data_IF_700628030354
#
_entry.id   IF_700628030354
#
_cell.length_a   1.000
_cell.length_b   1.000
_cell.length_c   1.000
_cell.angle_alpha   90.00
_cell.angle_beta   90.00
_cell.angle_gamma   90.00
#
_symmetry.space_group_name_H-M   'P 1'
#
loop_
_entity.id
_entity.type
_entity.pdbx_description
1 polymer ?
#
# COMPACT_ATOMS: atom_id res chain seq x y z
N UNK A 1 -23.59 -6.36 -1.36
CA UNK A 1 -22.09 -6.19 -2.24
C UNK A 1 -21.27 -7.35 -1.97
N UNK A 2 -21.24 -7.46 -3.43
CA UNK A 2 -19.40 -8.09 -3.25
C UNK A 2 -18.64 -7.78 -2.36
N UNK A 3 -17.89 -8.10 -1.96
CA UNK A 3 -16.87 -7.75 -1.25
C UNK A 3 -15.68 -7.91 -2.28
N UNK A 4 -15.03 -6.38 -2.43
CA UNK A 4 -13.46 -6.36 -2.94
C UNK A 4 -12.70 -7.71 -3.25
N UNK A 5 -12.42 -7.69 -4.60
CA UNK A 5 -10.87 -9.02 -4.51
C UNK A 5 -9.87 -8.61 -4.59
N UNK A 6 -9.20 -8.54 -3.48
CA UNK A 6 -7.84 -8.21 -3.60
C UNK A 6 -6.62 -9.13 -4.17
N UNK A 7 -5.99 -8.12 -5.11
CA UNK A 7 -4.83 -8.96 -5.40
C UNK A 7 -3.71 -8.30 -4.94
N UNK A 8 -2.77 -8.59 -4.57
CA UNK A 8 -1.20 -8.47 -4.28
C UNK A 8 0.26 -8.92 -5.51
N UNK A 9 0.83 -7.92 -5.78
CA UNK A 9 1.78 -8.08 -6.78
C UNK A 9 2.93 -7.36 -6.21
N UNK A 10 4.16 -8.11 -6.46
CA UNK A 10 5.28 -7.78 -5.77
C UNK A 10 6.61 -7.33 -6.61
N UNK A 11 7.65 -6.67 -6.55
CA UNK A 11 8.75 -6.43 -7.13
C UNK A 11 9.64 -6.05 -6.03
N UNK A 12 11.00 -6.66 -6.36
CA UNK A 12 12.09 -6.67 -5.60
C UNK A 12 12.37 -6.69 -4.23
N UNK A 13 12.10 -7.80 -3.41
CA UNK A 13 11.50 -8.29 -2.68
C UNK A 13 12.87 -8.14 -1.87
N UNK A 14 13.48 -7.68 -1.23
CA UNK A 14 14.91 -7.63 -0.47
C UNK A 14 15.07 -8.63 0.89
N UNK A 15 13.90 -8.84 1.39
CA UNK A 15 13.41 -9.44 2.79
C UNK A 15 12.17 -9.93 2.79
N UNK A 16 12.27 -10.90 2.72
CA UNK A 16 10.64 -11.78 2.85
C UNK A 16 10.07 -11.91 4.11
N UNK A 17 10.96 -11.64 5.18
CA UNK A 17 10.16 -11.44 6.84
C UNK A 17 9.77 -9.41 6.76
N UNK A 18 10.53 -8.65 6.72
CA UNK A 18 10.17 -7.63 6.30
C UNK A 18 8.97 -7.29 5.33
N UNK A 19 8.78 -7.97 4.45
CA UNK A 19 7.99 -7.66 3.60
C UNK A 19 6.66 -8.73 4.03
N UNK A 20 6.32 -9.97 5.12
CA UNK A 20 5.52 -10.52 5.38
C UNK A 20 4.90 -9.16 6.02
N UNK A 21 5.89 -8.62 7.44
CA UNK A 21 5.30 -8.29 8.41
C UNK A 21 4.62 -6.93 7.78
N UNK A 22 5.13 -6.48 7.01
CA UNK A 22 4.29 -4.86 6.33
C UNK A 22 2.79 -5.69 5.65
N UNK A 23 3.24 -6.82 4.63
CA UNK A 23 2.14 -7.28 4.17
C UNK A 23 0.94 -7.73 5.03
N UNK A 24 1.19 -8.18 5.69
CA UNK A 24 0.05 -8.74 6.83
C UNK A 24 -0.63 -8.19 7.45
N UNK A 25 -0.23 -6.78 7.99
CA UNK A 25 -0.89 -5.44 8.30
C UNK A 25 -1.38 -5.10 7.26
N UNK A 26 -0.93 -4.63 6.52
CA UNK A 26 -1.85 -4.09 4.74
C UNK A 26 -3.38 -4.77 4.55
N UNK A 27 -3.03 -5.89 4.73
CA UNK A 27 -4.30 -6.76 4.53
C UNK A 27 -5.38 -6.60 5.74
N UNK A 28 -4.18 -7.31 6.72
CA UNK A 28 -5.69 -6.79 7.97
C UNK A 28 -6.61 -5.06 7.69
N UNK A 29 -5.70 -4.37 7.89
CA UNK A 29 -6.02 -2.84 7.69
C UNK A 29 -6.91 -2.56 6.33
N UNK A 30 -7.13 -3.27 5.41
CA UNK A 30 -7.77 -3.34 4.18
C UNK A 30 -9.15 -4.18 4.34
N UNK A 31 -9.06 -4.84 5.27
CA UNK A 31 -10.21 -5.81 5.49
C UNK A 31 -10.86 -5.47 6.59
N UNK A 32 -10.58 -4.62 7.30
CA UNK A 32 -11.14 -3.98 8.75
C UNK A 32 -11.28 -2.70 8.48
N UNK A 33 -11.06 -1.74 7.11
CA UNK A 33 -11.64 -0.11 7.29
C UNK A 33 -12.30 -0.49 6.26
N UNK A 34 -13.67 -0.29 6.16
CA UNK A 34 -14.61 0.14 4.83
C UNK A 34 -13.98 1.42 4.52
N UNK A 35 -13.10 0.67 3.41
CA UNK A 35 -12.69 2.74 2.45
C UNK A 35 -13.54 2.57 0.64
N UNK A 36 -14.21 3.69 0.87
CA UNK A 36 -14.90 3.98 -0.17
C UNK A 36 -14.11 4.55 -1.48
N UNK A 37 -13.58 3.40 -1.88
CA UNK A 37 -12.03 3.49 -3.38
C UNK A 37 -12.68 4.68 -4.22
N UNK A 38 -13.82 4.79 -4.81
CA UNK A 38 -13.95 5.85 -5.94
C UNK A 38 -13.97 7.03 -5.31
N UNK A 39 -14.29 7.35 -3.95
CA UNK A 39 -13.89 8.60 -3.21
C UNK A 39 -12.58 8.81 -3.05
N UNK A 40 -11.93 10.22 -3.90
CA UNK A 40 -10.89 10.48 -3.66
C UNK A 40 -10.22 11.24 -2.40
N UNK A 41 -11.37 11.66 -1.77
CA UNK A 41 -11.21 12.16 -0.06
C UNK A 41 -10.66 10.83 0.81
N UNK A 42 -11.58 10.09 0.64
CA UNK A 42 -11.54 8.79 1.19
C UNK A 42 -10.02 8.02 0.97
N UNK A 43 -9.85 7.98 -0.33
CA UNK A 43 -8.07 7.18 -0.56
C UNK A 43 -7.12 8.36 -0.04
N UNK A 44 -6.93 9.46 -0.12
CA UNK A 44 -6.38 10.12 0.64
C UNK A 44 -5.62 10.13 2.28
N UNK A 45 -7.11 10.09 2.88
CA UNK A 45 -6.96 9.65 3.93
C UNK A 45 -6.80 8.96 4.51
N UNK A 46 -6.90 7.90 3.76
CA UNK A 46 -6.23 6.58 3.92
C UNK A 46 -4.63 6.68 3.49
N UNK A 47 -4.30 6.74 2.24
CA UNK A 47 -2.45 7.38 1.97
C UNK A 47 -1.99 8.30 3.54
N UNK A 48 -2.45 8.99 3.86
CA UNK A 48 -2.53 9.71 4.79
C UNK A 48 -2.09 8.75 6.40
N UNK A 49 -3.14 8.30 6.49
CA UNK A 49 -2.63 6.85 7.73
C UNK A 49 -1.73 6.20 7.44
N UNK A 50 -1.63 5.31 6.42
CA UNK A 50 -0.72 4.40 6.02
C UNK A 50 0.89 5.17 6.06
N UNK A 51 0.85 6.34 6.06
CA UNK A 51 1.83 7.15 5.88
C UNK A 51 2.32 6.98 7.52
N UNK A 52 1.70 8.18 8.06
CA UNK A 52 1.33 7.88 9.46
C UNK A 52 2.04 6.59 10.71
N UNK A 53 1.55 5.71 10.16
CA UNK A 53 2.12 3.93 10.25
C UNK A 53 3.62 4.21 9.94
N UNK A 54 3.86 3.91 8.61
CA UNK A 54 5.08 3.74 7.91
C UNK A 54 5.97 4.67 9.00
N UNK A 55 5.67 5.70 9.36
CA UNK A 55 6.66 6.24 9.44
C UNK A 55 7.07 6.39 11.22
N UNK A 56 6.09 5.47 12.22
CA UNK A 56 6.25 5.41 13.37
C UNK A 56 6.64 3.87 13.21
N UNK A 57 6.48 3.07 12.39
CA UNK A 57 7.24 1.50 12.07
C UNK A 57 8.52 1.58 11.84
N UNK A 58 8.97 2.97 10.63
CA UNK A 58 10.39 2.63 10.63
C UNK A 58 11.15 3.40 11.49
N UNK A 59 10.86 3.67 12.54
CA UNK A 59 11.28 4.68 14.03
C UNK A 59 11.18 4.00 14.65
N UNK A 60 10.64 2.37 15.03
CA UNK A 60 10.68 1.91 15.90
C UNK A 60 11.71 0.61 15.49
N UNK A 61 11.04 0.30 14.25
CA UNK A 61 12.09 -0.84 13.73
C UNK A 61 13.23 -0.86 13.53
N UNK A 62 13.73 0.56 13.06
CA UNK A 62 14.75 0.73 12.30
C UNK A 62 15.13 0.28 11.01
N UNK A 63 14.60 -0.88 10.41
CA UNK A 63 14.66 -1.39 8.78
C UNK A 63 14.55 -0.42 7.91
N UNK A 64 13.70 0.27 7.88
CA UNK A 64 12.67 1.28 6.51
C UNK A 64 13.91 2.88 6.87
N UNK A 65 14.10 3.18 5.42
CA UNK A 65 14.55 4.50 5.65
C UNK A 65 14.07 5.40 5.21
N UNK A 66 13.41 5.30 4.21
CA UNK A 66 12.06 5.92 2.74
C UNK A 66 11.53 5.09 2.70
N UNK A 67 10.00 5.54 2.50
CA UNK A 67 8.84 5.38 1.70
C UNK A 67 8.18 6.23 0.67
N UNK A 68 7.42 5.46 0.18
CA UNK A 68 6.62 5.98 -1.22
C UNK A 68 5.04 5.43 -0.84
N UNK A 69 3.90 6.11 -1.43
CA UNK A 69 2.41 5.60 -0.75
C UNK A 69 1.59 6.08 -1.95
N UNK A 70 1.41 5.70 -2.89
CA UNK A 70 0.87 6.37 -4.20
C UNK A 70 -0.69 5.13 -4.28
N UNK A 71 -2.08 6.20 -4.25
CA UNK A 71 -2.60 5.31 -4.84
C UNK A 71 -4.60 6.82 -5.13
N UNK A 72 -3.46 7.64 -5.98
CA UNK A 72 -4.15 8.48 -7.25
C UNK A 72 -3.68 8.05 -8.73
N UNK A 73 -4.23 9.54 -9.46
CA UNK A 73 -3.52 9.35 -10.84
C UNK A 73 -2.46 9.09 -11.21
N UNK A 74 -1.61 9.09 -10.71
CA UNK A 74 -0.50 8.24 -10.93
C UNK A 74 -0.31 7.09 -11.11
N UNK A 75 -1.51 6.31 -10.82
CA UNK A 75 -1.50 4.76 -10.59
C UNK A 75 -2.70 4.34 -10.97
N UNK A 76 -3.28 5.44 -10.66
CA UNK A 76 -4.96 5.13 -11.02
C UNK A 76 -5.68 5.69 -12.59
N UNK A 77 -5.57 5.17 -13.67
CA UNK A 77 -6.43 6.08 -14.14
C UNK A 77 -8.03 6.58 -14.57
N UNK A 78 -8.69 7.16 -15.39
CA UNK A 78 -9.96 7.29 -14.97
C UNK A 78 -10.68 5.92 -15.20
N UNK A 79 -10.36 5.13 -16.33
CA UNK A 79 -10.61 4.02 -16.92
C UNK A 79 -10.62 2.93 -15.85
N UNK A 80 -9.77 2.55 -14.58
CA UNK A 80 -9.51 1.98 -13.46
C UNK A 80 -10.91 2.30 -12.59
N UNK A 81 -11.11 3.60 -12.27
CA UNK A 81 -11.69 3.48 -11.39
C UNK A 81 -13.12 3.68 -11.83
N UNK A 82 -13.38 3.92 -13.38
CA UNK A 82 -15.02 3.62 -14.12
C UNK A 82 -15.13 2.07 -14.15
N UNK A 83 -14.15 1.16 -14.14
CA UNK A 83 -14.33 -0.59 -14.05
C UNK A 83 -14.44 -0.55 -12.66
N UNK A 84 -13.88 0.05 -11.63
CA UNK A 84 -14.00 -0.51 -10.06
C UNK A 84 -12.56 -0.98 -9.45
N UNK A 85 -11.56 -0.29 -10.28
CA UNK A 85 -10.38 -0.96 -10.14
C UNK A 85 -9.47 0.02 -9.40
N UNK A 86 -9.24 -0.30 -8.63
CA UNK A 86 -7.41 0.74 -7.98
C UNK A 86 -6.74 -0.01 -7.11
N UNK A 87 -5.51 0.50 -7.62
CA UNK A 87 -4.55 -0.10 -7.45
C UNK A 87 -3.77 1.20 -6.32
N UNK A 88 -2.90 0.70 -5.16
CA UNK A 88 -2.41 1.04 -3.81
C UNK A 88 -1.04 0.62 -4.13
N UNK A 89 -0.44 1.17 -3.90
CA UNK A 89 1.50 1.06 -4.20
C UNK A 89 2.02 1.40 -2.91
N UNK A 90 2.84 0.93 -2.11
CA UNK A 90 3.87 0.76 -1.17
C UNK A 90 4.62 0.07 -2.00
N UNK A 91 6.07 1.78 -1.40
CA UNK A 91 7.12 1.52 -2.01
C UNK A 91 8.24 2.02 -0.51
N UNK A 92 9.24 1.11 -0.59
CA UNK A 92 10.55 1.79 0.69
C UNK A 92 11.57 0.77 0.35
N UNK A 93 12.15 1.77 0.95
CA UNK A 93 13.53 1.37 0.99
C UNK A 93 14.19 1.16 2.27
N UNK A 94 14.50 -0.87 2.28
CA UNK A 94 15.03 -1.01 3.87
C UNK A 94 16.73 -0.70 4.01
N UNK A 95 17.26 -0.10 5.36
CA UNK A 95 17.96 0.16 5.66
C UNK A 95 19.58 -1.34 5.27
N UNK A 96 20.10 -0.47 4.60
CA UNK A 96 21.79 -1.52 3.78
C UNK A 96 20.92 -2.31 2.86
N UNK A 97 20.03 -1.88 2.04
CA UNK A 97 19.58 -2.09 0.91
C UNK A 97 19.76 -1.10 -0.29
N UNK A 98 20.15 -1.61 -1.53
CA UNK A 98 20.05 -0.38 -3.18
C UNK A 98 18.91 -0.49 -3.48
N UNK A 99 18.30 -1.64 -3.19
CA UNK A 99 16.79 -1.44 -4.07
C UNK A 99 15.39 -1.48 -3.53
N UNK A 100 14.74 -0.74 -4.07
CA UNK A 100 13.51 -0.42 -3.63
C UNK A 100 12.37 -1.81 -3.28
N UNK A 101 11.91 -1.95 -2.48
CA UNK A 101 10.67 -3.23 -2.49
C UNK A 101 9.27 -2.34 -2.69
N UNK A 102 8.71 -3.33 -3.83
CA UNK A 102 7.52 -2.42 -4.32
C UNK A 102 6.14 -3.82 -3.58
N UNK A 103 5.25 -3.03 -3.17
CA UNK A 103 3.95 -3.86 -3.22
C UNK A 103 3.12 -2.92 -3.79
N UNK A 104 2.15 -4.09 -4.71
CA UNK A 104 0.89 -3.61 -5.01
C UNK A 104 -0.21 -4.58 -4.70
N UNK A 105 -1.50 -3.06 -4.37
CA UNK A 105 -2.96 -3.70 -3.87
C UNK A 105 -3.67 -3.89 -4.58
N UNK A 106 -4.30 -4.33 -5.36
CA UNK A 106 -5.50 -4.05 -6.89
C UNK A 106 -6.34 -4.69 -5.89
N UNK A 107 -7.59 -3.58 -5.74
CA UNK A 107 -9.14 -3.98 -5.35
C UNK A 107 -9.97 -3.86 -6.90
N UNK A 108 -10.52 -4.85 -7.30
CA UNK A 108 -11.25 -5.71 -8.17
C UNK A 108 -13.02 -5.72 -7.96
#
# INVERSE_FOLDING_TARGET
MKEPTLKTTTHNINNQRLFKEIDDFMIEVFTTIGIMWSNKGHRTEFVEMIDMWMEQYAYDSQKIIQWDIICDSRNNTAEDFASGSVHFTLRYRQKNCFNTTEIEYIFI
#
